data_IF_750147159172
#
_entry.id   IF_750147159172
#
_cell.length_a   1.000
_cell.length_b   1.000
_cell.length_c   1.000
_cell.angle_alpha   90.00
_cell.angle_beta   90.00
_cell.angle_gamma   90.00
#
_symmetry.space_group_name_H-M   'P 1'
#
loop_
_entity.id
_entity.type
_entity.pdbx_description
1 polymer ?
#
# COMPACT_ATOMS: atom_id res chain seq x y z
N UNK A 1 -51.59 28.15 83.80
CA UNK A 1 -52.03 28.93 82.46
C UNK A 1 -51.81 29.51 81.23
N UNK A 2 -51.64 28.92 79.99
CA UNK A 2 -51.45 29.88 78.73
C UNK A 2 -51.39 31.66 79.22
N UNK A 3 -50.95 32.43 78.30
CA UNK A 3 -50.54 32.35 77.09
C UNK A 3 -49.89 32.90 75.87
N UNK A 4 -49.41 33.29 74.92
CA UNK A 4 -49.53 34.54 73.94
C UNK A 4 -48.12 34.72 73.92
N UNK A 5 -47.75 34.54 72.31
CA UNK A 5 -47.04 35.46 71.56
C UNK A 5 -45.79 36.24 72.06
N UNK A 6 -44.91 36.23 70.67
CA UNK A 6 -44.88 36.90 69.80
C UNK A 6 -44.67 38.50 69.80
N UNK A 7 -42.79 39.40 69.70
CA UNK A 7 -43.05 40.05 68.60
C UNK A 7 -41.39 40.31 68.22
N UNK A 8 -40.71 40.04 66.89
CA UNK A 8 -39.88 41.06 66.45
C UNK A 8 -38.14 41.29 67.00
N UNK A 9 -37.13 40.60 66.38
CA UNK A 9 -36.01 41.06 66.51
C UNK A 9 -35.38 40.20 64.73
N UNK A 10 -36.02 39.98 63.68
CA UNK A 10 -35.95 40.03 62.42
C UNK A 10 -35.04 41.28 61.51
N UNK A 11 -33.69 41.45 61.15
CA UNK A 11 -33.06 42.09 60.50
C UNK A 11 -31.60 42.64 60.60
N UNK A 12 -30.73 41.56 60.99
CA UNK A 12 -29.07 41.48 60.54
C UNK A 12 -28.57 40.39 60.63
N UNK A 13 -29.12 39.07 60.41
CA UNK A 13 -28.18 38.23 60.68
C UNK A 13 -28.43 37.08 59.63
N UNK A 14 -28.66 37.87 58.34
CA UNK A 14 -29.07 36.92 56.70
C UNK A 14 -28.38 37.29 55.70
N UNK A 15 -27.36 38.29 55.98
CA UNK A 15 -26.93 38.75 54.86
C UNK A 15 -25.53 38.49 54.39
N UNK A 16 -24.87 37.02 55.22
CA UNK A 16 -23.19 36.53 55.12
C UNK A 16 -23.12 35.02 54.41
N UNK A 17 -24.26 34.55 54.21
CA UNK A 17 -24.15 33.27 53.66
C UNK A 17 -24.73 33.13 52.07
N UNK A 18 -24.94 34.00 51.76
CA UNK A 18 -25.83 34.01 50.23
C UNK A 18 -24.78 34.67 49.23
N UNK A 19 -23.04 34.93 49.54
CA UNK A 19 -22.26 35.10 48.38
C UNK A 19 -21.87 34.06 48.15
N UNK A 20 -21.64 32.91 47.24
CA UNK A 20 -21.39 31.67 46.33
C UNK A 20 -22.04 30.80 45.57
N UNK A 21 -23.13 32.11 44.82
CA UNK A 21 -23.60 31.23 43.69
C UNK A 21 -23.64 32.22 42.27
N UNK A 22 -23.10 32.81 41.31
CA UNK A 22 -23.08 32.97 40.47
C UNK A 22 -21.94 33.73 39.83
N UNK A 23 -21.01 32.86 38.59
CA UNK A 23 -20.10 32.84 37.71
C UNK A 23 -19.82 31.93 37.35
N UNK A 24 -19.73 31.80 35.71
CA UNK A 24 -18.89 30.37 35.08
C UNK A 24 -19.68 29.07 35.53
N UNK A 25 -20.93 28.42 35.34
CA UNK A 25 -21.19 28.56 33.43
C UNK A 25 -20.20 27.80 32.87
N UNK A 26 -20.45 26.33 33.10
CA UNK A 26 -20.12 25.17 32.13
C UNK A 26 -19.59 25.00 31.16
N UNK A 27 -18.10 24.74 30.99
CA UNK A 27 -17.43 24.50 29.79
C UNK A 27 -16.69 22.98 30.40
N UNK A 28 -16.83 22.14 31.54
CA UNK A 28 -16.39 20.79 31.74
C UNK A 28 -16.35 19.78 30.63
N UNK A 29 -15.91 19.74 29.48
CA UNK A 29 -16.47 19.29 28.46
C UNK A 29 -15.07 18.56 28.17
N UNK A 30 -15.41 16.83 28.42
CA UNK A 30 -14.80 15.97 28.40
C UNK A 30 -12.68 15.90 28.28
N UNK A 31 -12.12 16.07 29.43
CA UNK A 31 -10.94 15.75 30.15
C UNK A 31 -10.34 14.40 30.23
N UNK A 32 -11.40 13.50 30.81
CA UNK A 32 -11.85 12.76 32.03
C UNK A 32 -11.73 11.61 30.77
N UNK A 33 -12.49 11.43 29.97
CA UNK A 33 -12.23 10.31 28.92
C UNK A 33 -11.23 10.08 28.23
N UNK A 34 -10.66 11.12 27.98
CA UNK A 34 -9.38 11.62 27.34
C UNK A 34 -8.21 10.56 27.93
N UNK A 35 -8.39 11.03 29.17
CA UNK A 35 -6.44 10.22 29.97
C UNK A 35 -7.26 9.06 30.58
N UNK A 36 -8.62 8.76 30.60
CA UNK A 36 -9.16 7.54 30.95
C UNK A 36 -8.57 6.50 29.88
N UNK A 37 -8.77 6.53 28.40
CA UNK A 37 -8.42 5.76 27.15
C UNK A 37 -6.51 5.99 27.09
N UNK A 38 -6.19 7.17 27.55
CA UNK A 38 -4.69 7.17 27.51
C UNK A 38 -3.79 5.88 28.21
N UNK A 39 -4.34 6.28 29.45
CA UNK A 39 -3.82 4.93 30.61
C UNK A 39 -3.74 3.15 30.24
N UNK A 40 -4.94 3.04 29.58
CA UNK A 40 -5.66 1.93 29.07
C UNK A 40 -4.81 1.31 27.70
N UNK A 41 -4.76 2.36 26.78
CA UNK A 41 -3.98 2.04 25.31
C UNK A 41 -2.50 2.63 25.37
N UNK A 42 -1.51 3.24 26.25
CA UNK A 42 -0.46 3.55 26.23
C UNK A 42 0.04 2.70 27.30
N UNK A 43 -0.17 1.62 27.65
CA UNK A 43 0.08 0.68 28.41
C UNK A 43 1.49 -0.14 27.84
N UNK A 44 2.25 -0.47 28.36
CA UNK A 44 3.37 -1.24 28.00
C UNK A 44 2.92 -2.96 27.44
N UNK A 45 1.98 -3.15 28.71
CA UNK A 45 1.80 -4.54 27.70
C UNK A 45 0.85 -4.23 26.54
N UNK A 46 -0.08 -3.51 26.36
CA UNK A 46 -0.61 -3.48 25.27
C UNK A 46 0.23 -3.25 24.07
N UNK A 47 0.89 -2.36 24.01
CA UNK A 47 2.58 -1.99 22.83
C UNK A 47 2.92 -3.28 22.56
N UNK A 48 3.24 -4.49 23.40
CA UNK A 48 4.23 -5.51 23.08
C UNK A 48 2.59 -6.41 22.58
N UNK A 49 1.51 -6.30 23.08
CA UNK A 49 0.87 -7.31 22.51
C UNK A 49 0.40 -7.10 20.96
N UNK A 50 0.40 -5.94 20.80
CA UNK A 50 0.58 -4.61 19.62
C UNK A 50 1.39 -5.75 18.71
N UNK A 51 2.51 -5.47 19.18
CA UNK A 51 3.82 -6.00 18.38
C UNK A 51 3.93 -7.60 18.25
N UNK A 52 3.61 -8.36 19.30
CA UNK A 52 4.07 -9.93 19.00
C UNK A 52 2.80 -10.87 18.88
N UNK A 53 1.78 -10.15 19.26
CA UNK A 53 0.36 -11.00 18.86
C UNK A 53 -0.31 -10.74 17.41
N UNK A 54 -0.29 -12.19 16.53
CA UNK A 54 -0.88 -11.90 15.04
C UNK A 54 -2.34 -11.58 14.94
N UNK A 55 -3.02 -11.27 16.31
CA UNK A 55 -4.44 -11.21 16.23
C UNK A 55 -4.24 -9.54 16.13
N UNK A 56 -3.47 -8.66 16.37
CA UNK A 56 -3.41 -7.19 16.03
C UNK A 56 -2.43 -7.07 14.57
N UNK A 57 -1.78 -8.01 14.06
CA UNK A 57 -1.15 -7.60 12.10
C UNK A 57 -2.39 -6.90 11.65
N UNK A 58 -3.06 -6.62 11.96
CA UNK A 58 -4.11 -5.98 10.81
C UNK A 58 -4.16 -4.42 11.34
N UNK A 59 -4.31 -4.02 12.30
CA UNK A 59 -4.05 -2.73 12.99
C UNK A 59 -2.54 -2.25 12.55
N UNK A 60 -1.99 -2.98 13.10
CA UNK A 60 -0.04 -2.68 12.46
C UNK A 60 -0.21 -2.38 11.21
N UNK A 61 -1.18 -3.44 10.33
CA UNK A 61 -0.52 -3.23 8.64
C UNK A 61 -1.23 -2.11 8.20
N UNK A 62 -2.37 -1.66 8.79
CA UNK A 62 -3.50 -0.18 8.05
C UNK A 62 -2.60 0.76 8.73
N UNK A 63 -1.91 1.01 9.76
CA UNK A 63 -1.10 2.06 10.28
C UNK A 63 -0.27 2.29 9.39
N UNK A 64 0.80 0.60 9.03
CA UNK A 64 1.52 1.46 8.43
C UNK A 64 1.28 1.46 6.33
N UNK A 65 0.37 1.43 6.23
CA UNK A 65 -0.17 1.29 5.01
C UNK A 65 -0.95 2.77 4.70
N UNK A 66 -0.92 3.90 6.07
CA UNK A 66 -1.56 5.00 6.02
C UNK A 66 -0.03 5.65 5.93
N UNK A 67 1.00 5.24 6.76
CA UNK A 67 1.93 5.84 6.44
C UNK A 67 3.09 5.58 4.96
N UNK A 68 2.79 4.91 4.50
CA UNK A 68 3.10 4.44 3.16
C UNK A 68 2.47 5.33 2.41
N UNK A 69 1.41 5.62 2.23
CA UNK A 69 0.87 6.30 1.70
C UNK A 69 1.85 8.14 1.63
N UNK A 70 1.76 8.50 2.62
CA UNK A 70 2.62 9.78 2.98
C UNK A 70 3.49 9.77 2.37
N UNK A 71 5.05 8.88 2.59
CA UNK A 71 5.62 8.28 2.60
C UNK A 71 6.13 8.25 0.34
N UNK A 72 5.29 7.50 0.02
CA UNK A 72 5.46 7.77 -1.56
C UNK A 72 4.87 9.11 -1.88
N UNK A 73 4.04 9.95 -1.49
CA UNK A 73 3.58 11.03 -2.07
C UNK A 73 4.58 11.90 -1.51
N UNK A 74 5.33 11.82 -0.60
CA UNK A 74 6.31 12.63 -0.18
C UNK A 74 7.78 12.62 -1.05
N UNK A 75 8.38 10.88 -1.63
CA UNK A 75 8.94 10.89 -2.21
C UNK A 75 9.00 11.74 -3.82
N UNK A 76 7.60 11.16 -4.16
CA UNK A 76 7.35 11.71 -5.70
C UNK A 76 7.59 13.18 -6.04
N UNK A 77 7.18 13.81 -4.85
CA UNK A 77 7.21 15.26 -5.29
C UNK A 77 8.77 15.38 -4.57
N UNK A 78 9.52 15.31 -3.58
CA UNK A 78 10.71 15.69 -2.80
C UNK A 78 12.02 14.97 -3.73
N UNK A 79 11.55 14.01 -4.52
CA UNK A 79 12.54 13.15 -5.41
C UNK A 79 13.03 13.10 -6.85
N UNK A 80 13.62 13.63 -7.72
CA UNK A 80 13.83 13.42 -8.55
C UNK A 80 13.57 12.10 -9.54
N UNK A 81 12.60 11.89 -10.68
CA UNK A 81 13.03 10.66 -11.44
C UNK A 81 14.11 10.80 -11.86
N UNK A 82 14.68 9.05 -11.81
CA UNK A 82 15.81 8.58 -12.21
C UNK A 82 15.64 7.71 -13.81
N UNK A 83 16.18 8.34 -15.00
CA UNK A 83 16.25 7.47 -16.18
C UNK A 83 16.94 6.35 -16.35
N UNK A 84 16.70 5.11 -16.30
CA UNK A 84 17.07 3.72 -16.32
C UNK A 84 16.21 2.81 -17.66
N UNK A 85 14.86 2.75 -17.65
CA UNK A 85 14.91 2.21 -18.73
C UNK A 85 13.41 2.45 -19.22
N UNK A 86 12.73 3.47 -18.94
CA UNK A 86 11.38 3.71 -19.13
C UNK A 86 11.31 4.71 -20.41
N UNK A 87 12.10 5.05 -20.99
CA UNK A 87 12.52 5.16 -22.20
C UNK A 87 12.66 4.19 -23.49
N UNK A 88 13.21 3.35 -23.07
CA UNK A 88 13.40 2.25 -23.99
C UNK A 88 11.94 1.30 -24.02
N UNK A 89 11.10 1.37 -22.62
CA UNK A 89 10.08 0.78 -22.82
C UNK A 89 9.05 1.90 -23.69
N UNK A 90 9.30 3.26 -23.96
CA UNK A 90 7.95 3.66 -24.66
C UNK A 90 8.69 3.81 -25.79
N UNK A 91 10.02 3.58 -26.13
CA UNK A 91 10.32 3.18 -27.63
C UNK A 91 9.58 2.04 -28.18
N UNK A 92 9.71 0.85 -27.61
CA UNK A 92 9.42 -0.80 -27.68
C UNK A 92 8.16 -0.92 -27.95
N UNK A 93 7.45 0.03 -27.29
CA UNK A 93 5.87 -0.11 -27.24
C UNK A 93 5.47 0.68 -28.08
N UNK A 94 6.25 1.88 -28.61
CA UNK A 94 5.74 3.09 -29.91
C UNK A 94 5.86 2.34 -31.06
N UNK A 95 6.99 1.23 -31.19
CA UNK A 95 7.04 0.37 -32.13
C UNK A 95 6.14 -0.54 -32.86
N UNK A 96 5.72 -1.04 -31.54
CA UNK A 96 4.60 -2.19 -31.81
C UNK A 96 3.44 -1.37 -32.18
N UNK A 97 3.12 0.15 -31.66
CA UNK A 97 1.39 1.02 -31.62
C UNK A 97 1.97 1.42 -33.38
N UNK A 98 2.75 1.48 -33.76
CA UNK A 98 3.13 1.83 -35.60
C UNK A 98 3.56 0.66 -36.19
N UNK A 99 2.66 -0.74 -35.63
CA UNK A 99 2.75 -1.68 -36.70
C UNK A 99 3.27 -2.92 -36.53
N UNK A 100 4.33 -2.88 -35.59
CA UNK A 100 5.57 -3.48 -35.83
C UNK A 100 5.25 -4.73 -34.92
N UNK A 101 5.02 -6.29 -35.61
CA UNK A 101 4.72 -7.33 -34.98
C UNK A 101 5.59 -8.45 -34.57
N UNK A 102 6.73 -8.30 -35.51
CA UNK A 102 8.02 -9.18 -35.23
C UNK A 102 8.86 -8.60 -33.56
N UNK A 103 9.09 -9.40 -33.07
CA UNK A 103 10.09 -9.20 -31.48
C UNK A 103 11.23 -8.55 -32.33
N UNK A 104 11.93 -9.14 -32.90
CA UNK A 104 13.19 -8.74 -33.29
C UNK A 104 13.76 -7.37 -34.11
N UNK A 105 12.62 -6.96 -33.99
CA UNK A 105 12.33 -5.16 -34.59
C UNK A 105 11.86 -4.20 -33.22
N UNK A 106 11.46 -5.05 -32.31
CA UNK A 106 11.20 -4.16 -31.36
C UNK A 106 12.24 -3.66 -30.38
N UNK A 107 13.02 -2.51 -30.44
CA UNK A 107 14.33 -1.86 -29.77
C UNK A 107 14.25 -0.89 -29.14
N UNK A 108 14.71 -0.44 -28.20
CA UNK A 108 14.54 0.63 -27.37
C UNK A 108 16.05 1.04 -27.16
N UNK A 109 16.69 1.94 -26.55
CA UNK A 109 17.87 2.45 -25.88
C UNK A 109 18.86 1.63 -25.90
N UNK A 110 18.33 0.44 -24.98
CA UNK A 110 18.69 -0.10 -23.75
C UNK A 110 18.67 -1.83 -24.59
N UNK A 111 18.23 -1.90 -26.11
CA UNK A 111 18.33 -2.98 -26.93
C UNK A 111 16.98 -3.32 -26.85
N UNK A 112 16.72 -4.52 -27.44
CA UNK A 112 15.96 -5.68 -28.41
C UNK A 112 15.03 -5.53 -26.96
N UNK A 113 13.99 -5.99 -27.17
CA UNK A 113 12.26 -5.98 -26.43
C UNK A 113 12.72 -7.50 -25.60
N UNK A 114 13.13 -7.47 -24.33
CA UNK A 114 13.16 -8.76 -23.75
C UNK A 114 11.88 -9.30 -22.97
N UNK A 115 10.55 -8.70 -22.79
CA UNK A 115 9.29 -8.84 -22.30
C UNK A 115 8.75 -9.45 -23.18
N UNK A 116 7.86 -10.14 -22.86
CA UNK A 116 6.92 -11.35 -23.33
C UNK A 116 5.50 -9.82 -23.48
N UNK A 117 4.74 -10.01 -24.41
CA UNK A 117 3.20 -9.64 -24.65
C UNK A 117 2.62 -8.86 -23.63
N UNK A 118 3.00 -9.59 -22.55
CA UNK A 118 1.97 -8.97 -21.65
C UNK A 118 2.24 -7.31 -20.97
N UNK A 119 3.74 -7.05 -21.33
CA UNK A 119 4.35 -5.98 -20.67
C UNK A 119 4.08 -5.40 -22.13
N UNK A 120 3.86 -5.65 -23.18
CA UNK A 120 3.50 -4.40 -24.27
C UNK A 120 2.22 -3.90 -24.04
N UNK A 121 1.36 -4.89 -24.18
CA UNK A 121 -0.05 -4.56 -23.52
C UNK A 121 -0.05 -3.53 -22.51
N UNK A 122 0.35 -3.52 -21.11
CA UNK A 122 0.60 -2.82 -20.17
C UNK A 122 1.21 -1.49 -20.71
N UNK A 123 2.49 -1.26 -20.74
CA UNK A 123 2.81 -0.45 -21.33
C UNK A 123 2.48 0.61 -22.73
N UNK A 124 1.61 0.25 -23.26
CA UNK A 124 0.69 0.64 -24.45
C UNK A 124 -0.60 1.54 -23.71
N UNK A 125 -0.96 0.66 -22.40
CA UNK A 125 -1.63 1.63 -21.57
C UNK A 125 -0.90 2.84 -21.05
N UNK A 126 0.12 2.68 -20.13
CA UNK A 126 0.91 3.65 -19.53
C UNK A 126 1.44 4.70 -20.64
N UNK A 127 1.54 4.19 -22.36
CA UNK A 127 2.29 5.42 -23.27
C UNK A 127 1.29 6.32 -23.35
N UNK A 128 0.02 5.51 -23.54
CA UNK A 128 -1.20 6.49 -23.57
C UNK A 128 -1.62 7.42 -22.35
N UNK A 129 -1.59 6.86 -21.19
CA UNK A 129 -2.00 7.73 -20.44
C UNK A 129 -1.01 8.76 -19.89
N UNK A 130 0.47 8.29 -19.84
CA UNK A 130 1.32 9.65 -19.38
C UNK A 130 2.18 10.58 -21.01
N UNK A 131 1.05 10.17 -22.04
CA UNK A 131 1.49 11.18 -23.12
C UNK A 131 2.48 10.90 -24.02
N UNK A 132 2.85 9.31 -24.07
CA UNK A 132 3.28 8.85 -25.34
C UNK A 132 4.57 9.10 -24.65
N UNK A 133 4.75 8.74 -23.11
CA UNK A 133 5.85 8.17 -22.04
C UNK A 133 6.51 9.54 -21.29
N UNK A 134 5.66 11.30 -21.69
CA UNK A 134 6.98 12.25 -21.72
C UNK A 134 6.58 12.88 -20.67
N UNK A 135 5.22 12.52 -19.78
CA UNK A 135 4.54 12.85 -18.64
C UNK A 135 5.08 11.62 -17.32
N UNK A 136 6.45 12.15 -17.20
CA UNK A 136 7.01 11.27 -16.02
C UNK A 136 6.15 12.03 -14.35
N UNK A 137 5.75 12.85 -14.11
CA UNK A 137 5.01 13.31 -13.25
C UNK A 137 3.82 11.86 -12.88
N UNK A 138 3.27 11.76 -14.19
CA UNK A 138 1.97 11.37 -13.74
C UNK A 138 2.28 9.39 -14.06
N UNK A 139 3.33 9.31 -14.37
CA UNK A 139 4.30 8.16 -14.51
C UNK A 139 4.28 7.41 -13.08
N UNK A 140 5.19 8.56 -12.28
CA UNK A 140 5.73 8.31 -10.62
C UNK A 140 4.28 8.01 -9.72
N UNK A 141 3.18 8.63 -10.25
CA UNK A 141 2.16 8.92 -9.45
C UNK A 141 1.29 7.01 -9.67
N UNK A 142 1.54 7.23 -10.82
CA UNK A 142 0.98 5.53 -11.16
C UNK A 142 1.93 4.50 -10.24
N UNK A 143 2.93 4.63 -10.74
CA UNK A 143 3.56 3.55 -9.88
C UNK A 143 3.54 3.95 -8.41
N UNK A 144 3.58 4.85 -8.27
CA UNK A 144 3.18 5.18 -6.58
C UNK A 144 1.75 4.06 -6.51
N UNK A 145 0.90 4.42 -7.31
CA UNK A 145 -0.21 3.74 -7.28
C UNK A 145 0.06 2.18 -6.83
N UNK A 146 0.61 1.80 -7.66
CA UNK A 146 1.39 0.14 -8.30
C UNK A 146 1.97 -0.36 -6.19
N UNK A 147 2.66 0.30 -6.32
CA UNK A 147 3.20 0.34 -5.02
C UNK A 147 2.70 0.11 -3.72
N UNK A 148 1.91 0.90 -3.73
CA UNK A 148 0.58 0.75 -2.79
C UNK A 148 -0.35 -0.66 -2.48
N UNK A 149 -0.93 -0.62 -4.44
CA UNK A 149 -1.34 -1.97 -4.45
C UNK A 149 -0.19 -3.29 -3.75
N UNK A 150 0.79 -3.15 -4.22
CA UNK A 150 1.61 -4.44 -3.75
C UNK A 150 2.03 -4.53 -2.22
N UNK A 151 1.69 -3.45 -1.51
CA UNK A 151 1.91 -3.52 -0.05
C UNK A 151 0.33 -3.87 0.57
N UNK A 152 -0.37 -3.36 0.30
CA UNK A 152 -1.75 -3.79 0.50
C UNK A 152 -1.79 -5.67 0.16
N UNK A 153 -1.68 -6.31 -0.77
CA UNK A 153 -1.29 -7.82 -1.12
C UNK A 153 -0.39 -8.16 -0.37
N UNK A 154 0.85 -7.72 0.08
CA UNK A 154 2.10 -8.40 1.04
C UNK A 154 1.59 -7.93 2.31
N UNK A 155 0.45 -6.90 3.02
CA UNK A 155 -0.24 -6.88 4.32
C UNK A 155 -1.44 -7.78 4.24
N UNK A 156 -2.23 -8.10 3.29
CA UNK A 156 -2.83 -8.88 2.89
C UNK A 156 -2.91 -10.46 3.43
N UNK A 157 -1.75 -10.88 2.92
CA UNK A 157 -0.75 -11.99 2.64
C UNK A 157 -0.68 -12.52 4.50
N UNK A 158 0.11 -11.42 4.66
CA UNK A 158 0.60 -11.16 6.59
C UNK A 158 -0.41 -11.93 7.30
N UNK A 159 -1.58 -10.66 7.34
CA UNK A 159 -3.45 -10.84 8.17
C UNK A 159 -3.68 -12.06 7.94
N UNK A 160 -3.63 -12.74 6.46
CA UNK A 160 -4.11 -14.05 6.26
C UNK A 160 -4.08 -15.14 7.00
N UNK A 161 -2.44 -14.82 7.28
CA UNK A 161 -1.69 -16.54 7.51
C UNK A 161 -1.78 -16.58 9.07
N UNK A 162 -1.83 -15.36 9.45
CA UNK A 162 -1.42 -15.09 11.23
C UNK A 162 -0.39 -15.92 11.87
N UNK A 163 0.26 -16.35 10.82
CA UNK A 163 1.74 -17.37 11.65
C UNK A 163 2.62 -16.43 11.63
N UNK A 164 3.41 -15.09 11.43
CA UNK A 164 4.37 -14.13 11.23
C UNK A 164 3.17 -13.04 12.58
N UNK A 165 4.60 -12.96 13.74
CA UNK A 165 4.22 -11.57 14.15
C UNK A 165 3.90 -10.25 14.06
N UNK A 166 3.66 -9.29 14.14
CA UNK A 166 3.89 -7.83 13.83
C UNK A 166 4.74 -7.39 13.71
N UNK A 167 5.65 -7.31 14.04
CA UNK A 167 7.14 -6.50 14.31
C UNK A 167 7.99 -6.51 13.12
N UNK A 168 7.33 -7.79 12.44
CA UNK A 168 7.89 -8.49 10.89
C UNK A 168 7.84 -7.43 9.97
N UNK A 169 6.05 -7.07 9.92
CA UNK A 169 5.74 -5.96 9.39
C UNK A 169 6.90 -4.56 8.90
N UNK A 170 7.08 -4.20 9.98
CA UNK A 170 7.49 -2.70 10.89
C UNK A 170 8.84 -3.43 10.08
N UNK A 171 9.91 -4.02 10.19
CA UNK A 171 11.11 -4.53 9.15
C UNK A 171 10.81 -4.45 8.29
N UNK A 172 9.82 -4.91 7.58
CA UNK A 172 9.62 -5.01 5.80
C UNK A 172 9.43 -3.80 5.16
N UNK A 173 8.36 -3.22 5.76
CA UNK A 173 8.76 -1.51 5.71
C UNK A 173 9.69 -0.66 5.67
N UNK A 174 10.31 -0.71 7.08
CA UNK A 174 12.07 0.02 6.78
C UNK A 174 12.78 -0.32 5.86
N UNK A 175 12.50 -1.58 5.41
CA UNK A 175 13.65 -2.31 4.47
C UNK A 175 13.22 -1.77 3.22
N UNK A 176 12.73 -1.12 3.31
CA UNK A 176 11.66 -0.60 1.63
C UNK A 176 12.08 0.35 0.42
N UNK A 177 13.74 1.14 1.13
CA UNK A 177 14.11 2.01 0.49
C UNK A 177 13.97 2.12 -1.21
N UNK A 178 14.94 0.60 -0.61
CA UNK A 178 15.06 -0.01 -2.58
C UNK A 178 13.76 -0.44 -3.60
N UNK A 179 12.40 -0.85 -2.41
CA UNK A 179 11.69 -0.69 -3.92
C UNK A 179 11.08 0.03 -3.94
N UNK A 180 11.09 1.81 -3.35
CA UNK A 180 10.57 3.01 -3.44
C UNK A 180 11.18 3.46 -4.32
N UNK A 181 12.72 3.18 -4.33
CA UNK A 181 13.54 3.60 -5.83
C UNK A 181 13.25 2.54 -7.09
N UNK A 182 13.24 1.63 -6.78
CA UNK A 182 12.29 0.54 -7.82
C UNK A 182 11.05 1.38 -8.45
N UNK A 183 10.00 1.07 -7.63
CA UNK A 183 8.70 1.81 -7.93
C UNK A 183 8.84 3.40 -8.84
N UNK A 184 9.21 4.23 -7.76
CA UNK A 184 8.53 5.66 -8.45
C UNK A 184 9.47 6.44 -8.45
N UNK A 185 11.26 5.95 -8.65
CA UNK A 185 12.23 6.35 -9.07
C UNK A 185 12.96 6.29 -10.70
N UNK A 186 12.59 4.71 -11.24
CA UNK A 186 13.11 3.90 -12.04
C UNK A 186 12.05 3.73 -12.95
N UNK A 187 10.55 3.27 -12.27
CA UNK A 187 9.44 2.89 -13.25
C UNK A 187 9.63 1.50 -14.15
N UNK A 188 10.46 0.55 -13.32
CA UNK A 188 10.73 -0.80 -14.04
C UNK A 188 8.80 -1.53 -14.15
N UNK A 189 9.15 -2.31 -15.02
CA UNK A 189 8.52 -3.62 -15.48
C UNK A 189 8.14 -4.48 -14.31
N UNK A 190 9.25 -5.10 -13.85
CA UNK A 190 9.49 -5.88 -12.64
C UNK A 190 8.23 -5.91 -11.87
N UNK A 191 7.58 -4.68 -11.10
CA UNK A 191 6.86 -4.59 -10.11
C UNK A 191 5.38 -4.96 -10.43
N UNK A 192 5.04 -5.19 -11.72
CA UNK A 192 3.58 -4.89 -12.17
C UNK A 192 3.49 -6.65 -12.43
N UNK A 193 4.45 -7.65 -12.62
CA UNK A 193 4.56 -8.85 -12.10
C UNK A 193 4.33 -9.48 -10.85
N UNK A 194 5.24 -8.68 -9.88
CA UNK A 194 5.15 -8.90 -8.56
C UNK A 194 3.84 -8.86 -8.08
N UNK A 195 2.91 -7.79 -8.49
CA UNK A 195 1.51 -7.71 -8.13
C UNK A 195 1.14 -8.90 -8.08
N UNK A 196 1.07 -8.78 -9.60
CA UNK A 196 0.12 -10.14 -9.87
C UNK A 196 0.72 -11.33 -9.36
N UNK A 197 1.32 -12.08 -9.21
CA UNK A 197 2.27 -13.16 -8.29
C UNK A 197 1.51 -13.07 -6.98
N UNK A 198 1.66 -12.24 -6.21
CA UNK A 198 1.25 -12.06 -5.07
C UNK A 198 -0.61 -12.13 -4.86
N UNK A 199 -0.75 -11.33 -5.96
CA UNK A 199 -2.41 -11.06 -6.20
C UNK A 199 -2.94 -12.93 -6.47
N UNK A 200 -1.98 -13.97 -6.87
CA UNK A 200 -2.47 -15.11 -7.51
C UNK A 200 -1.95 -15.95 -6.08
N UNK A 201 -1.42 -15.54 -5.19
CA UNK A 201 -1.17 -16.26 -4.08
C UNK A 201 -2.10 -15.93 -2.93
N UNK A 202 -2.21 -14.78 -2.92
CA UNK A 202 -3.75 -14.20 -1.99
C UNK A 202 -5.02 -15.21 -2.06
N UNK A 203 -5.35 -15.04 -3.74
CA UNK A 203 -6.66 -15.74 -4.26
C UNK A 203 -6.25 -17.12 -4.15
N UNK A 204 -5.17 -18.23 -3.86
CA UNK A 204 -5.23 -19.39 -3.57
C UNK A 204 -5.59 -19.91 -2.24
N UNK A 205 -4.53 -18.84 -1.30
CA UNK A 205 -5.08 -18.98 0.05
C UNK A 205 -6.23 -18.68 0.43
N UNK A 206 -7.25 -17.94 -0.22
CA UNK A 206 -8.92 -17.88 -0.32
C UNK A 206 -9.85 -19.00 -0.95
N UNK A 207 -9.11 -19.47 -1.41
CA UNK A 207 -9.84 -21.38 -2.44
C UNK A 207 -10.49 -20.70 -3.50
N UNK A 208 -9.94 -18.93 -4.12
CA UNK A 208 -10.37 -18.60 -5.48
C UNK A 208 -9.47 -19.27 -6.34
N UNK A 209 -9.50 -20.64 -6.75
CA UNK A 209 -8.03 -21.11 -7.66
C UNK A 209 -8.52 -20.68 -9.15
N UNK A 210 -9.86 -20.20 -9.72
CA UNK A 210 -10.02 -19.71 -10.83
C UNK A 210 -9.52 -18.07 -11.13
N UNK A 211 -9.24 -17.64 -9.88
CA UNK A 211 -8.54 -16.04 -9.92
C UNK A 211 -7.33 -16.31 -10.03
N UNK A 212 -7.07 -16.94 -8.93
CA UNK A 212 -5.36 -17.09 -8.69
C UNK A 212 -4.80 -17.66 -9.74
N UNK A 213 -5.25 -18.80 -10.69
CA UNK A 213 -4.65 -19.42 -12.10
C UNK A 213 -4.72 -17.89 -12.91
N UNK A 214 -5.72 -17.40 -13.16
CA UNK A 214 -5.73 -15.99 -14.09
C UNK A 214 -4.84 -15.25 -14.31
N UNK A 215 -4.66 -14.93 -12.83
CA UNK A 215 -3.89 -13.88 -12.52
C UNK A 215 -2.23 -14.43 -12.29
N UNK A 216 -1.69 -15.53 -12.21
CA UNK A 216 -0.69 -16.49 -12.35
C UNK A 216 -0.45 -16.85 -14.01
N UNK A 217 -1.30 -16.85 -14.74
CA UNK A 217 -0.99 -16.90 -16.22
C UNK A 217 -0.42 -15.33 -16.79
N UNK A 218 -1.40 -14.49 -16.39
CA UNK A 218 -0.77 -13.26 -16.62
C UNK A 218 0.62 -12.30 -16.26
N UNK A 219 0.64 -12.78 -15.32
CA UNK A 219 1.98 -12.65 -14.01
C UNK A 219 3.38 -13.66 -15.05
N UNK A 220 3.36 -14.47 -15.46
CA UNK A 220 4.39 -15.66 -16.18
C UNK A 220 4.46 -14.79 -17.87
N UNK A 221 3.18 -14.07 -18.05
CA UNK A 221 3.02 -13.29 -19.70
C UNK A 221 3.98 -12.00 -19.50
N UNK A 222 3.89 -11.98 -18.75
CA UNK A 222 5.21 -10.21 -18.00
C UNK A 222 6.87 -10.77 -17.74
N UNK A 223 7.01 -11.93 -17.20
CA UNK A 223 8.56 -11.86 -16.55
C UNK A 223 9.03 -13.86 -17.80
N UNK A 224 8.33 -14.44 -18.42
CA UNK A 224 8.39 -15.43 -18.93
C UNK A 224 8.59 -15.61 -21.02
N UNK A 225 9.93 -15.01 -20.95
CA UNK A 225 10.51 -15.63 -22.27
C UNK A 225 11.44 -16.79 -22.00
N UNK A 226 11.45 -17.22 -21.28
CA UNK A 226 13.01 -18.08 -20.47
C UNK A 226 12.44 -19.28 -19.77
N UNK A 227 11.71 -19.32 -19.03
CA UNK A 227 11.68 -20.37 -18.27
C UNK A 227 10.54 -21.78 -18.95
N UNK A 228 10.03 -20.98 -19.94
CA UNK A 228 8.93 -22.39 -20.93
C UNK A 228 9.87 -22.37 -22.31
N UNK A 229 10.20 -22.05 -22.93
CA UNK A 229 10.60 -22.22 -24.12
C UNK A 229 11.88 -23.05 -24.66
N UNK A 230 13.01 -23.27 -23.47
CA UNK A 230 13.76 -24.17 -23.76
C UNK A 230 13.97 -25.70 -23.86
N UNK A 231 12.59 -25.99 -22.33
CA UNK A 231 12.38 -27.65 -23.03
C UNK A 231 11.41 -28.36 -23.95
N UNK A 232 10.75 -27.25 -24.48
CA UNK A 232 9.68 -27.22 -25.08
C UNK A 232 9.92 -27.85 -26.55
N UNK A 233 10.80 -26.62 -27.12
CA UNK A 233 11.65 -26.64 -28.26
C UNK A 233 12.51 -27.86 -28.60
N UNK A 234 13.34 -28.14 -27.49
CA UNK A 234 13.99 -29.22 -27.78
C UNK A 234 13.53 -30.40 -28.08
N UNK A 235 12.41 -30.86 -26.94
CA UNK A 235 11.33 -31.73 -26.91
C UNK A 235 11.08 -32.24 -28.87
N UNK A 236 10.50 -31.35 -29.33
CA UNK A 236 9.81 -31.13 -29.92
C UNK A 236 10.94 -31.48 -31.59
N UNK A 237 12.05 -31.32 -31.21
CA UNK A 237 13.41 -31.62 -32.34
C UNK A 237 13.67 -32.87 -32.49
N UNK A 238 13.67 -33.18 -31.15
CA UNK A 238 13.59 -34.86 -30.83
C UNK A 238 12.64 -35.87 -31.11
N UNK A 239 11.46 -35.53 -31.44
CA UNK A 239 10.62 -36.25 -31.74
C UNK A 239 10.66 -36.74 -33.39
N UNK A 240 10.51 -34.83 -34.24
CA UNK A 240 10.99 -34.85 -35.44
C UNK A 240 12.14 -35.45 -36.13
N UNK A 241 12.65 -36.67 -35.87
CA UNK A 241 13.58 -37.31 -36.80
C UNK A 241 13.46 -37.16 -37.91
N UNK A 242 14.53 -35.75 -38.36
CA UNK A 242 14.65 -36.09 -39.93
C UNK A 242 16.12 -37.06 -40.35
N UNK A 243 16.05 -38.23 -40.67
CA UNK A 243 17.11 -38.61 -41.53
C UNK A 243 16.82 -38.33 -42.95
#
# INVERSE_FOLDING_TARGET
>A
MAPTTRSKGKAKEKKESEISSTTNGESCWSISGVQQCWGKYANVEFVKAVLFKPEYTWLVAVLLFICEIFINGFIVVARPYTEIDWKAYMQEVEGFLNGTLDYQYLKGDTGPLVYPAGFVYIYSLLYFATDHGSNIRIAQWIFAALYLVLMYQVFKLYTLTKKVPPYALIFLTFTSYRIHSIFVLRLFNDPIAIILAYFAINQFLQGRWTLGSLAYREFKGMYAALIGAHPAAQSASVITGDT
#
